data_IF_478892626096
#
_entry.id   IF_478892626096
#
_cell.length_a   1.000
_cell.length_b   1.000
_cell.length_c   1.000
_cell.angle_alpha   90.00
_cell.angle_beta   90.00
_cell.angle_gamma   90.00
#
_symmetry.space_group_name_H-M   'P 1'
#
loop_
_entity.id
_entity.type
_entity.pdbx_description
1 polymer ?
#
# COMPACT_ATOMS: atom_id res chain seq x y z
N UNK A 1 -34.06 16.62 46.75
CA UNK A 1 -34.37 16.57 45.32
C UNK A 1 -35.01 16.93 44.27
N UNK A 2 -35.15 18.17 43.07
CA UNK A 2 -36.62 18.55 42.96
C UNK A 2 -37.62 17.77 42.53
N UNK A 3 -38.83 18.03 43.09
CA UNK A 3 -40.25 16.84 42.65
C UNK A 3 -40.23 17.11 41.41
N UNK A 4 -41.18 15.62 40.95
CA UNK A 4 -41.43 15.69 39.25
C UNK A 4 -42.23 17.05 38.86
N UNK A 5 -42.92 17.89 39.67
CA UNK A 5 -43.77 18.84 39.38
C UNK A 5 -42.86 20.18 39.24
N UNK A 6 -41.80 20.39 39.89
CA UNK A 6 -41.15 21.37 40.03
C UNK A 6 -40.10 21.16 38.45
N UNK A 7 -39.72 20.15 38.06
CA UNK A 7 -38.99 19.62 36.99
C UNK A 7 -40.17 20.08 35.40
N UNK A 8 -41.19 19.76 36.14
CA UNK A 8 -41.62 20.39 34.50
C UNK A 8 -42.49 21.07 34.42
N UNK A 9 -42.39 21.97 35.24
CA UNK A 9 -42.76 23.38 35.52
C UNK A 9 -41.60 24.67 34.65
N UNK A 10 -40.12 24.24 35.62
CA UNK A 10 -39.36 24.97 35.24
C UNK A 10 -38.87 24.94 33.91
N UNK A 11 -39.36 23.20 33.20
CA UNK A 11 -39.16 22.75 31.54
C UNK A 11 -40.50 23.83 31.04
N UNK A 12 -41.37 24.36 31.27
CA UNK A 12 -42.24 25.00 31.04
C UNK A 12 -42.03 26.39 30.73
N UNK A 13 -41.39 27.24 31.95
CA UNK A 13 -41.22 28.07 32.08
C UNK A 13 -39.49 28.14 30.89
N UNK A 14 -39.38 26.95 30.97
CA UNK A 14 -37.65 27.69 30.30
C UNK A 14 -38.62 27.34 28.21
N UNK A 15 -39.51 26.80 27.95
CA UNK A 15 -40.03 26.51 26.62
C UNK A 15 -40.98 27.90 26.37
N UNK A 16 -41.47 28.32 27.44
CA UNK A 16 -42.09 29.93 27.01
C UNK A 16 -40.95 31.49 26.77
N UNK A 17 -40.31 30.77 27.82
CA UNK A 17 -39.07 31.72 27.63
C UNK A 17 -38.02 31.93 26.67
N UNK A 18 -38.12 30.45 26.28
CA UNK A 18 -37.36 30.54 24.94
C UNK A 18 -38.43 30.53 23.23
N UNK A 19 -39.25 30.64 23.59
CA UNK A 19 -40.36 31.58 22.61
C UNK A 19 -40.73 30.46 21.76
N UNK A 20 -40.48 28.52 22.35
CA UNK A 20 -40.70 27.46 21.57
C UNK A 20 -41.91 27.13 21.36
N UNK A 21 -42.87 27.91 22.88
CA UNK A 21 -44.73 27.27 22.47
C UNK A 21 -45.16 28.64 21.74
N UNK A 22 -44.72 29.77 21.62
CA UNK A 22 -45.33 30.84 20.65
C UNK A 22 -45.16 30.66 18.96
N UNK A 23 -43.84 30.04 19.01
CA UNK A 23 -43.27 29.30 17.12
C UNK A 23 -44.14 28.08 16.75
N UNK A 24 -44.43 27.51 17.74
CA UNK A 24 -45.24 26.43 17.78
C UNK A 24 -46.58 26.60 17.55
N UNK A 25 -47.13 27.44 18.45
CA UNK A 25 -48.65 27.69 18.13
C UNK A 25 -48.71 28.06 17.11
N UNK A 26 -47.91 29.67 16.64
CA UNK A 26 -48.29 30.33 15.31
C UNK A 26 -48.18 29.09 13.65
N UNK A 27 -47.48 28.03 13.77
CA UNK A 27 -47.28 26.96 12.92
C UNK A 27 -48.47 26.41 13.13
N UNK A 28 -49.19 25.60 14.27
CA UNK A 28 -50.39 24.72 14.24
C UNK A 28 -51.79 25.76 13.68
N UNK A 29 -51.67 26.94 14.46
CA UNK A 29 -52.73 28.05 13.98
C UNK A 29 -52.63 28.05 11.67
N UNK A 30 -51.55 28.31 11.47
CA UNK A 30 -51.41 28.24 10.09
C UNK A 30 -51.59 27.15 9.31
N UNK A 31 -51.03 25.98 10.16
CA UNK A 31 -51.70 24.54 9.83
C UNK A 31 -53.73 24.35 9.64
N UNK A 32 -53.57 25.07 10.57
CA UNK A 32 -55.40 25.04 11.09
C UNK A 32 -56.13 25.98 10.05
N UNK A 33 -55.55 26.48 9.29
CA UNK A 33 -55.94 28.12 8.83
C UNK A 33 -56.00 27.20 6.96
N UNK A 34 -55.33 26.50 6.67
CA UNK A 34 -55.32 25.96 5.06
C UNK A 34 -56.72 25.36 5.21
N UNK A 35 -57.22 25.56 3.61
CA UNK A 35 -58.46 24.80 2.94
C UNK A 35 -58.20 23.67 2.47
N UNK A 36 -57.12 23.61 1.94
CA UNK A 36 -56.74 21.91 1.96
C UNK A 36 -55.57 21.15 2.63
N UNK A 37 -55.96 20.77 3.99
CA UNK A 37 -55.24 19.60 4.40
C UNK A 37 -53.95 19.21 3.71
N UNK A 38 -52.59 19.12 4.03
CA UNK A 38 -51.29 18.65 3.65
C UNK A 38 -51.32 17.69 3.94
N UNK A 39 -50.85 16.52 2.90
CA UNK A 39 -50.18 15.14 3.13
C UNK A 39 -50.25 14.56 4.64
N UNK A 40 -48.48 15.77 4.43
CA UNK A 40 -47.53 15.51 5.71
C UNK A 40 -47.95 16.90 6.67
N UNK A 41 -48.63 17.11 7.46
CA UNK A 41 -48.76 18.01 8.66
C UNK A 41 -47.56 18.46 9.60
N UNK A 42 -46.29 17.35 9.89
CA UNK A 42 -45.31 17.30 10.03
C UNK A 42 -44.35 18.31 9.21
N UNK A 43 -44.13 17.97 8.29
CA UNK A 43 -43.22 18.48 7.20
C UNK A 43 -43.85 20.00 6.95
N UNK A 44 -44.92 19.80 7.47
CA UNK A 44 -45.85 21.34 6.81
C UNK A 44 -45.46 22.23 8.18
N UNK A 45 -45.37 21.82 9.42
CA UNK A 45 -44.72 22.19 10.75
C UNK A 45 -43.51 22.90 10.44
N UNK A 46 -42.40 21.83 10.00
CA UNK A 46 -41.14 22.19 10.18
C UNK A 46 -40.52 23.11 9.19
N UNK A 47 -41.54 23.11 8.40
CA UNK A 47 -41.19 24.69 7.26
C UNK A 47 -41.89 25.76 7.97
N UNK A 48 -42.51 26.13 8.61
CA UNK A 48 -43.46 27.28 9.06
C UNK A 48 -42.42 27.42 10.53
N UNK A 49 -41.67 26.82 10.97
CA UNK A 49 -41.25 26.95 12.10
C UNK A 49 -39.53 27.37 12.06
N UNK A 50 -39.04 27.08 10.65
CA UNK A 50 -37.69 27.24 10.12
C UNK A 50 -37.98 27.77 8.93
N UNK A 51 -37.98 28.72 8.23
CA UNK A 51 -37.76 29.42 6.88
C UNK A 51 -36.75 29.17 6.31
N UNK A 52 -35.37 28.77 6.94
CA UNK A 52 -34.21 28.85 6.68
C UNK A 52 -33.87 27.00 6.39
N UNK A 53 -35.57 26.05 6.58
CA UNK A 53 -34.71 24.85 6.69
C UNK A 53 -34.41 24.30 4.94
N UNK A 54 -33.80 23.69 4.56
CA UNK A 54 -33.94 23.03 2.86
C UNK A 54 -35.28 22.14 3.15
N UNK A 55 -36.22 21.77 2.08
CA UNK A 55 -36.88 21.04 1.67
C UNK A 55 -35.84 19.44 1.66
N UNK A 56 -36.96 18.87 1.82
CA UNK A 56 -36.56 17.51 1.63
C UNK A 56 -35.55 16.98 -0.30
N UNK A 57 -36.61 17.55 -0.48
CA UNK A 57 -36.15 17.58 -2.46
C UNK A 57 -34.15 18.67 -2.21
N UNK A 58 -34.19 19.49 -1.85
CA UNK A 58 -33.02 20.36 -1.71
C UNK A 58 -31.53 19.54 -0.86
N UNK A 59 -32.15 18.82 0.46
CA UNK A 59 -31.66 18.13 1.12
C UNK A 59 -30.99 17.17 0.10
N UNK A 60 -31.95 16.53 -0.84
CA UNK A 60 -31.55 15.10 -1.94
C UNK A 60 -30.66 15.69 -2.68
N UNK A 61 -31.21 16.58 -3.26
CA UNK A 61 -30.36 17.45 -4.25
C UNK A 61 -28.61 17.92 -4.16
N UNK A 62 -28.56 18.56 -2.31
CA UNK A 62 -27.85 19.11 -2.11
C UNK A 62 -26.66 17.34 -1.61
N UNK A 63 -27.23 16.65 -1.32
CA UNK A 63 -26.82 15.57 -0.82
C UNK A 63 -26.40 14.56 -2.13
N UNK A 64 -26.96 14.69 -3.49
CA UNK A 64 -26.32 14.33 -4.53
C UNK A 64 -25.07 15.27 -4.99
N UNK A 65 -25.32 16.02 -5.38
CA UNK A 65 -24.17 17.56 -5.51
C UNK A 65 -22.87 17.18 -4.73
N UNK A 66 -22.91 16.48 -3.06
CA UNK A 66 -22.06 16.47 -2.21
C UNK A 66 -21.22 14.79 -2.78
N UNK A 67 -22.02 14.03 -3.10
CA UNK A 67 -21.72 12.52 -3.79
C UNK A 67 -20.95 13.03 -4.99
N UNK A 68 -21.34 13.49 -5.93
CA UNK A 68 -20.39 13.92 -7.33
C UNK A 68 -19.49 14.85 -6.95
N UNK A 69 -19.38 15.91 -6.06
CA UNK A 69 -18.25 16.42 -5.70
C UNK A 69 -17.04 16.11 -5.47
N UNK A 70 -17.73 14.71 -3.86
CA UNK A 70 -16.43 14.15 -3.31
C UNK A 70 -15.85 13.17 -4.61
N UNK A 71 -16.80 12.36 -5.53
CA UNK A 71 -16.21 11.42 -6.60
C UNK A 71 -15.32 12.66 -7.41
N UNK A 72 -15.69 13.88 -7.87
CA UNK A 72 -14.94 14.62 -8.93
C UNK A 72 -12.92 14.72 -8.05
N UNK A 73 -13.80 15.48 -6.71
CA UNK A 73 -12.79 15.60 -5.67
C UNK A 73 -11.38 14.60 -6.06
N UNK A 74 -11.92 13.26 -5.54
CA UNK A 74 -11.34 12.08 -5.82
C UNK A 74 -10.61 11.48 -7.04
N UNK A 75 -11.50 11.82 -8.05
CA UNK A 75 -10.53 11.78 -9.17
C UNK A 75 -9.22 12.97 -9.70
N UNK A 76 -9.65 13.96 -9.75
CA UNK A 76 -8.64 14.79 -10.04
C UNK A 76 -7.56 14.90 -9.16
N UNK A 77 -7.57 14.10 -7.79
CA UNK A 77 -6.93 14.22 -6.88
C UNK A 77 -5.58 12.97 -7.40
N UNK A 78 -6.21 11.96 -7.86
CA UNK A 78 -5.93 10.92 -8.24
C UNK A 78 -5.06 11.32 -9.61
N UNK A 79 -5.60 12.36 -10.74
CA UNK A 79 -4.50 12.70 -12.06
C UNK A 79 -3.50 13.96 -10.92
N UNK A 80 -3.52 14.82 -10.71
CA UNK A 80 -2.79 15.58 -9.78
C UNK A 80 -1.36 14.41 -9.40
N UNK A 81 -1.76 13.19 -8.86
CA UNK A 81 -1.02 12.38 -7.78
C UNK A 81 -0.40 11.62 -8.83
N UNK A 82 -0.59 11.45 -10.30
CA UNK A 82 -0.06 10.66 -11.38
C UNK A 82 0.52 11.59 -12.26
N UNK A 83 0.48 12.95 -12.22
CA UNK A 83 1.10 13.74 -13.15
C UNK A 83 2.63 14.28 -12.19
N UNK A 84 2.45 14.68 -10.92
CA UNK A 84 3.72 14.94 -10.01
C UNK A 84 4.05 13.63 -9.89
N UNK A 85 4.12 12.09 -10.12
CA UNK A 85 5.12 11.14 -9.96
C UNK A 85 5.71 11.03 -11.44
N UNK A 86 4.79 11.49 -12.12
CA UNK A 86 5.68 11.18 -13.59
C UNK A 86 6.85 12.26 -13.70
N UNK A 87 6.94 13.41 -12.96
CA UNK A 87 8.02 14.19 -13.20
C UNK A 87 9.52 13.87 -12.82
N UNK A 88 10.29 14.07 -13.54
CA UNK A 88 11.61 13.21 -13.44
C UNK A 88 12.79 14.43 -12.93
N UNK A 89 14.02 13.62 -12.00
CA UNK A 89 15.04 15.04 -12.39
C UNK A 89 15.27 15.22 -13.64
N UNK A 90 15.67 16.40 -13.96
CA UNK A 90 16.49 16.73 -15.41
C UNK A 90 18.11 15.98 -14.96
N UNK A 91 18.91 15.79 -16.41
CA UNK A 91 20.13 15.34 -16.21
C UNK A 91 21.00 16.25 -15.41
N UNK A 92 21.13 17.34 -15.16
CA UNK A 92 21.40 18.38 -14.69
C UNK A 92 21.21 18.02 -13.00
N UNK A 93 19.92 17.26 -12.71
CA UNK A 93 19.52 17.23 -10.75
C UNK A 93 19.80 15.93 -10.94
N UNK A 94 20.03 15.04 -11.81
CA UNK A 94 20.31 13.57 -11.56
C UNK A 94 22.25 13.94 -11.29
N UNK A 95 23.06 14.74 -12.47
CA UNK A 95 24.34 14.62 -12.28
C UNK A 95 24.73 15.31 -10.78
N UNK A 96 23.98 16.21 -10.19
CA UNK A 96 24.26 17.44 -8.82
C UNK A 96 24.13 16.54 -7.91
N UNK A 97 22.93 15.54 -7.56
CA UNK A 97 22.82 14.89 -6.67
C UNK A 97 23.54 13.64 -6.86
N UNK A 98 23.71 13.02 -7.75
CA UNK A 98 24.81 11.63 -7.79
C UNK A 98 26.31 11.67 -6.83
N UNK A 99 26.52 13.40 -7.40
CA UNK A 99 27.72 13.84 -6.72
C UNK A 99 27.82 14.03 -5.61
N UNK A 100 26.91 14.80 -5.19
CA UNK A 100 26.64 15.62 -3.89
C UNK A 100 26.57 14.29 -2.48
N UNK A 101 25.86 12.77 -3.15
CA UNK A 101 25.70 12.21 -2.29
C UNK A 101 27.11 11.12 -1.80
N UNK A 102 27.64 11.34 -3.63
CA UNK A 102 28.41 10.25 -3.28
C UNK A 102 29.66 10.95 -2.48
N UNK A 103 29.83 12.13 -2.49
CA UNK A 103 30.91 12.70 -1.71
C UNK A 103 30.45 12.38 -0.43
N UNK A 104 29.46 12.83 -0.10
CA UNK A 104 28.55 12.32 1.39
C UNK A 104 29.00 11.06 2.14
N UNK A 105 28.74 9.98 0.71
CA UNK A 105 29.02 8.55 1.21
C UNK A 105 30.55 8.23 1.77
N UNK A 106 31.34 9.35 0.67
CA UNK A 106 33.05 9.17 1.08
C UNK A 106 33.12 9.36 2.29
N UNK A 107 32.72 10.74 2.88
CA UNK A 107 33.19 11.00 4.11
C UNK A 107 32.27 10.59 5.33
N UNK A 108 31.58 9.49 5.24
CA UNK A 108 31.17 8.91 6.06
C UNK A 108 31.79 7.69 6.32
N UNK A 109 32.56 7.97 7.17
CA UNK A 109 33.46 7.12 8.11
C UNK A 109 32.62 6.01 9.16
N UNK A 110 31.92 6.35 9.15
CA UNK A 110 30.93 5.27 10.21
C UNK A 110 30.15 4.06 9.25
N UNK A 111 29.51 4.59 7.94
CA UNK A 111 29.23 4.13 7.13
C UNK A 111 29.45 2.56 6.55
N UNK A 112 29.20 1.78 7.13
CA UNK A 112 29.15 0.17 6.46
C UNK A 112 28.72 -0.85 5.21
N UNK A 113 28.06 0.13 4.81
CA UNK A 113 27.01 -0.32 3.54
C UNK A 113 27.86 -1.09 2.31
N UNK A 114 27.10 -1.94 1.56
CA UNK A 114 27.77 -2.75 0.49
C UNK A 114 28.22 -1.86 -0.41
N UNK A 115 27.10 -0.70 -0.76
CA UNK A 115 27.04 0.48 -1.64
C UNK A 115 28.58 0.96 -1.25
N UNK A 116 28.64 1.77 -0.21
CA UNK A 116 30.00 2.47 0.28
C UNK A 116 30.80 1.28 -0.38
N UNK A 117 30.97 0.14 -0.29
CA UNK A 117 32.69 -0.22 -0.02
C UNK A 117 32.76 -0.70 -1.58
N UNK A 118 31.77 -0.57 -2.07
CA UNK A 118 31.62 -1.45 -3.46
C UNK A 118 31.75 0.24 -4.55
N UNK A 119 30.94 0.84 -4.43
CA UNK A 119 30.67 2.54 -5.35
C UNK A 119 32.08 2.79 -5.24
N UNK A 120 32.96 2.11 -5.85
CA UNK A 120 34.45 3.46 -5.68
C UNK A 120 34.53 4.36 -6.87
N UNK A 121 35.70 5.15 -6.59
CA UNK A 121 35.28 6.52 -7.83
C UNK A 121 35.52 5.58 -8.99
N UNK A 122 36.46 4.51 -9.37
CA UNK A 122 36.35 4.01 -10.49
C UNK A 122 34.87 4.39 -11.78
N UNK A 123 34.12 3.09 -10.27
CA UNK A 123 33.26 2.19 -10.66
C UNK A 123 31.55 3.70 -10.82
N UNK A 124 31.60 4.27 -10.36
CA UNK A 124 31.34 5.96 -10.04
C UNK A 124 30.94 6.86 -11.33
N UNK A 125 32.38 7.04 -11.40
CA UNK A 125 32.52 7.62 -13.13
C UNK A 125 32.09 6.79 -14.41
N UNK A 126 32.59 5.23 -13.90
CA UNK A 126 32.24 4.67 -15.51
C UNK A 126 30.59 4.28 -15.64
N UNK A 127 29.45 4.51 -14.58
CA UNK A 127 28.35 4.45 -14.62
C UNK A 127 27.56 5.46 -14.67
N UNK A 128 27.57 6.38 -13.65
CA UNK A 128 27.24 8.06 -13.31
C UNK A 128 26.55 8.59 -14.71
N UNK A 129 26.89 8.41 -15.74
CA UNK A 129 26.16 8.80 -17.34
C UNK A 129 25.22 7.80 -17.86
N UNK A 130 25.70 6.74 -17.61
CA UNK A 130 24.55 5.26 -18.50
C UNK A 130 22.95 5.71 -17.99
N UNK A 131 22.46 4.79 -18.90
CA UNK A 131 20.46 5.03 -19.05
C UNK A 131 20.56 3.75 -19.36
N UNK A 132 19.62 2.88 -18.72
CA UNK A 132 18.90 1.90 -19.63
C UNK A 132 17.64 2.47 -20.81
N UNK A 133 17.44 1.45 -21.56
CA UNK A 133 16.16 1.87 -22.00
C UNK A 133 14.86 2.20 -21.95
N UNK A 134 14.87 2.28 -20.56
CA UNK A 134 13.50 2.50 -19.89
C UNK A 134 13.85 3.65 -19.04
N UNK A 135 14.94 4.28 -19.69
CA UNK A 135 15.57 5.61 -18.93
C UNK A 135 15.99 5.65 -17.22
N UNK A 136 16.20 4.42 -16.91
CA UNK A 136 17.06 4.50 -15.59
C UNK A 136 18.10 4.47 -15.15
N UNK A 137 18.03 5.41 -14.41
CA UNK A 137 20.09 6.00 -13.81
C UNK A 137 21.20 5.37 -12.55
N UNK A 138 21.77 5.31 -12.30
CA UNK A 138 22.62 5.12 -11.43
C UNK A 138 22.16 5.22 -10.14
N UNK A 139 21.60 7.26 -10.16
CA UNK A 139 20.73 7.38 -8.88
C UNK A 139 19.67 6.87 -8.97
N UNK A 140 18.81 6.02 -8.97
CA UNK A 140 17.62 5.64 -9.06
C UNK A 140 18.16 4.30 -8.35
N UNK A 141 18.79 3.96 -8.74
CA UNK A 141 19.61 2.77 -8.04
C UNK A 141 20.42 2.72 -6.91
N UNK A 142 20.91 4.36 -6.52
CA UNK A 142 21.57 4.31 -5.29
C UNK A 142 20.92 5.19 -4.55
N UNK A 143 20.18 5.96 -4.76
CA UNK A 143 19.71 6.76 -3.78
C UNK A 143 19.27 6.94 -2.75
N UNK A 144 18.62 5.71 -2.57
CA UNK A 144 18.74 4.67 -0.80
C UNK A 144 19.54 4.92 -0.04
N UNK A 145 21.00 4.45 -0.59
CA UNK A 145 21.87 4.37 -0.04
C UNK A 145 23.02 5.59 0.15
N UNK A 146 22.87 6.25 -0.48
CA UNK A 146 23.21 7.84 -0.44
C UNK A 146 22.35 8.40 0.08
N UNK A 147 20.90 8.39 0.84
CA UNK A 147 20.88 9.51 1.81
C UNK A 147 20.64 8.87 3.26
N UNK A 148 20.50 7.66 3.05
CA UNK A 148 20.69 6.71 4.40
C UNK A 148 21.83 5.74 4.37
N UNK A 149 22.85 6.34 5.21
CA UNK A 149 23.97 5.48 5.43
C UNK A 149 23.88 4.56 6.24
N UNK A 150 22.97 4.33 7.19
CA UNK A 150 22.62 3.22 8.41
C UNK A 150 22.09 2.18 7.08
N UNK A 151 21.80 1.62 6.10
CA UNK A 151 21.63 0.89 4.79
C UNK A 151 23.00 0.08 5.15
N UNK A 152 22.63 -1.78 5.53
CA UNK A 152 23.45 -2.47 5.37
C UNK A 152 23.58 -2.62 3.89
N UNK A 153 23.02 -2.55 2.73
CA UNK A 153 23.16 -3.08 1.26
C UNK A 153 23.22 -1.38 0.70
N UNK A 154 22.00 -0.62 0.41
CA UNK A 154 21.80 0.75 -0.08
C UNK A 154 21.54 0.54 -1.62
N UNK A 155 21.33 -0.50 -2.27
CA UNK A 155 21.11 -0.66 -3.70
C UNK A 155 20.23 -1.42 -3.93
N UNK A 156 19.16 -0.80 -4.85
CA UNK A 156 18.10 -1.47 -5.95
C UNK A 156 18.05 -1.09 -6.98
N UNK A 157 17.57 -2.16 -7.88
CA UNK A 157 17.54 -1.98 -9.11
C UNK A 157 16.09 -0.83 -9.89
N UNK A 158 16.11 -0.41 -10.98
CA UNK A 158 14.94 0.20 -10.84
C UNK A 158 14.26 -0.51 -11.86
N UNK A 159 15.06 -1.22 -12.97
CA UNK A 159 14.45 -2.41 -13.62
C UNK A 159 15.46 -3.33 -13.86
N UNK A 160 15.18 -4.90 -14.86
CA UNK A 160 15.85 -5.65 -14.82
C UNK A 160 16.81 -5.17 -15.45
N UNK A 161 17.28 -4.24 -16.30
CA UNK A 161 18.41 -3.99 -16.94
C UNK A 161 19.57 -3.43 -16.43
N UNK A 162 18.99 -2.58 -15.62
CA UNK A 162 20.10 -2.44 -14.06
C UNK A 162 20.67 -3.67 -13.77
N UNK A 163 20.84 -4.41 -13.78
CA UNK A 163 21.31 -5.83 -13.13
C UNK A 163 22.67 -6.06 -14.13
N UNK A 164 22.31 -5.50 -15.59
CA UNK A 164 23.42 -5.82 -16.76
C UNK A 164 24.10 -4.45 -16.91
N UNK A 165 23.52 -3.31 -17.07
CA UNK A 165 24.56 -1.89 -17.20
C UNK A 165 24.98 -1.48 -16.15
N UNK A 166 24.43 -1.47 -15.16
CA UNK A 166 25.25 -1.20 -13.86
C UNK A 166 26.06 -2.52 -12.80
N UNK A 167 26.53 -3.32 -14.06
CA UNK A 167 26.86 -4.76 -13.29
C UNK A 167 27.75 -4.11 -12.56
N UNK A 168 29.04 -3.84 -12.87
CA UNK A 168 30.44 -3.68 -12.49
C UNK A 168 30.13 -3.27 -10.65
N UNK A 169 29.01 -2.50 -10.94
CA UNK A 169 28.49 -2.56 -9.46
C UNK A 169 27.61 -3.68 -8.66
N UNK A 170 26.29 -3.89 -9.21
CA UNK A 170 25.58 -5.09 -8.76
C UNK A 170 26.22 -5.94 -8.53
N UNK A 171 27.19 -7.08 -9.20
CA UNK A 171 27.97 -8.06 -9.43
C UNK A 171 28.76 -8.17 -8.13
N UNK A 172 29.47 -7.48 -7.93
CA UNK A 172 30.14 -6.78 -6.81
C UNK A 172 29.61 -6.97 -5.38
N UNK A 173 28.57 -6.39 -5.34
CA UNK A 173 27.28 -6.09 -4.02
C UNK A 173 26.96 -7.45 -3.91
N UNK A 174 26.78 -8.02 -5.21
CA UNK A 174 25.56 -9.63 -5.25
C UNK A 174 26.87 -10.77 -5.20
N UNK A 175 27.73 -10.56 -5.52
CA UNK A 175 28.72 -11.77 -5.19
C UNK A 175 28.93 -11.66 -3.36
N UNK A 176 29.11 -10.40 -2.68
CA UNK A 176 29.57 -10.51 -1.31
C UNK A 176 28.34 -10.68 -0.43
N UNK A 177 26.86 -10.23 -0.57
CA UNK A 177 26.15 -10.56 -0.13
C UNK A 177 25.74 -11.78 -0.13
N UNK A 178 25.58 -12.65 -1.30
CA UNK A 178 25.38 -14.04 -1.10
C UNK A 178 26.41 -14.75 -0.97
N UNK A 179 27.32 -14.81 -1.14
CA UNK A 179 28.32 -15.40 -0.81
C UNK A 179 29.25 -16.31 -1.87
N UNK A 180 30.38 -15.90 -2.74
CA UNK A 180 30.89 -17.19 -3.56
C UNK A 180 29.45 -16.84 -5.03
N UNK A 181 29.07 -15.92 -5.34
CA UNK A 181 28.18 -15.74 -6.41
C UNK A 181 28.99 -15.06 -7.45
N UNK A 182 30.15 -15.69 -8.24
CA UNK A 182 31.32 -15.34 -8.89
C UNK A 182 30.68 -14.56 -10.09
N UNK A 183 31.33 -13.97 -11.10
CA UNK A 183 31.12 -13.61 -12.45
C UNK A 183 31.01 -14.79 -13.25
N UNK A 184 31.12 -15.79 -13.23
CA UNK A 184 31.28 -17.20 -13.82
C UNK A 184 29.96 -18.14 -13.30
N UNK A 185 29.05 -17.70 -12.57
CA UNK A 185 28.11 -18.70 -11.74
C UNK A 185 27.07 -18.19 -12.53
N UNK A 186 25.94 -19.13 -12.72
CA UNK A 186 24.56 -18.99 -13.02
C UNK A 186 23.91 -19.59 -11.94
N UNK A 187 22.22 -18.65 -11.73
CA UNK A 187 21.75 -19.60 -10.94
C UNK A 187 20.86 -20.79 -11.12
N UNK A 188 20.82 -21.57 -10.65
CA UNK A 188 20.58 -22.75 -11.05
C UNK A 188 18.82 -22.65 -11.62
N UNK A 189 18.38 -23.65 -12.09
CA UNK A 189 16.73 -23.85 -12.72
C UNK A 189 16.27 -23.94 -10.67
N UNK A 190 14.69 -23.51 -10.93
CA UNK A 190 14.13 -23.16 -9.85
C UNK A 190 13.81 -25.19 -9.51
N UNK A 191 14.25 -25.33 -8.58
CA UNK A 191 14.26 -26.64 -7.71
C UNK A 191 13.76 -26.94 -6.38
N UNK A 192 12.38 -27.25 -6.55
CA UNK A 192 11.35 -26.92 -5.11
C UNK A 192 12.23 -28.23 -4.20
N UNK A 193 12.66 -29.21 -5.01
CA UNK A 193 13.01 -30.83 -4.10
C UNK A 193 11.62 -31.34 -3.46
N UNK A 194 11.70 -32.21 -2.85
CA UNK A 194 10.91 -32.74 -2.01
C UNK A 194 10.22 -32.22 -0.39
N UNK A 195 9.33 -31.42 -0.46
CA UNK A 195 8.87 -30.99 0.81
C UNK A 195 8.37 -31.75 1.90
N UNK A 196 8.14 -33.32 1.89
CA UNK A 196 7.80 -34.06 2.66
C UNK A 196 9.74 -34.76 3.44
N UNK A 197 10.41 -34.10 3.05
CA UNK A 197 11.91 -34.41 3.48
C UNK A 197 12.03 -33.39 5.12
N UNK A 198 11.18 -32.62 5.34
CA UNK A 198 11.26 -31.30 6.00
C UNK A 198 10.64 -31.93 7.12
N UNK A 199 11.10 -32.11 8.25
CA UNK A 199 10.70 -32.51 9.79
C UNK A 199 9.99 -31.37 10.40
N UNK A 200 9.17 -31.65 11.53
CA UNK A 200 9.11 -30.80 12.01
C UNK A 200 9.61 -30.00 13.16
N UNK A 201 10.43 -29.14 12.94
CA UNK A 201 11.55 -28.50 13.72
C UNK A 201 11.45 -28.07 15.04
N UNK A 202 10.08 -28.48 15.60
CA UNK A 202 9.66 -28.15 17.16
C UNK A 202 8.35 -29.00 17.25
N UNK A 203 8.69 -30.23 17.28
CA UNK A 203 7.78 -31.17 17.78
C UNK A 203 6.93 -30.72 19.20
N UNK A 204 7.98 -30.58 19.87
CA UNK A 204 6.81 -30.35 21.39
C UNK A 204 6.68 -28.91 21.23
N UNK A 205 6.87 -28.17 20.78
CA UNK A 205 5.79 -26.65 20.82
C UNK A 205 6.93 -25.99 22.12
N UNK A 206 8.28 -25.87 22.33
CA UNK A 206 9.08 -25.45 23.54
C UNK A 206 9.48 -24.10 22.99
N UNK A 207 9.62 -23.75 21.65
CA UNK A 207 10.50 -23.22 20.89
C UNK A 207 9.84 -21.84 19.35
N UNK A 208 9.82 -22.97 18.93
CA UNK A 208 8.95 -22.19 17.79
C UNK A 208 7.69 -21.57 17.93
N UNK A 209 7.44 -20.32 17.73
CA UNK A 209 5.96 -19.50 17.97
C UNK A 209 5.31 -19.74 16.71
N UNK A 210 5.89 -19.39 15.71
CA UNK A 210 5.45 -19.74 14.46
C UNK A 210 6.58 -20.02 13.04
N UNK A 211 6.35 -20.59 11.95
CA UNK A 211 7.66 -20.47 10.97
C UNK A 211 6.79 -19.67 9.71
N UNK A 212 7.69 -19.06 9.19
CA UNK A 212 7.03 -18.51 7.63
C UNK A 212 8.38 -19.11 6.48
N UNK A 213 7.70 -19.35 5.12
CA UNK A 213 8.33 -19.45 4.26
C UNK A 213 8.16 -17.86 3.14
N UNK A 214 8.60 -17.45 2.57
CA UNK A 214 8.24 -16.06 1.60
C UNK A 214 9.20 -15.84 -0.03
N UNK A 215 7.94 -15.94 -0.76
CA UNK A 215 9.20 -15.38 -2.11
C UNK A 215 8.88 -14.10 -2.32
N UNK A 216 9.68 -13.56 -3.32
CA UNK A 216 9.82 -12.19 -4.49
C UNK A 216 9.11 -12.49 -5.86
N UNK A 217 8.20 -12.01 -6.24
CA UNK A 217 8.31 -12.72 -7.61
C UNK A 217 8.15 -10.92 -8.45
N UNK A 218 8.81 -10.46 -9.35
CA UNK A 218 8.37 -9.86 -10.71
C UNK A 218 7.66 -10.23 -11.79
N UNK A 219 6.96 -9.18 -12.43
CA UNK A 219 5.93 -9.55 -13.44
C UNK A 219 6.98 -9.44 -15.16
N UNK A 220 6.52 -9.88 -15.69
CA UNK A 220 7.08 -9.56 -16.99
C UNK A 220 6.50 -8.72 -17.91
N UNK A 221 6.93 -7.92 -18.51
CA UNK A 221 6.38 -6.97 -19.29
C UNK A 221 6.40 -4.99 -17.88
N UNK A 222 6.70 -5.24 -16.46
CA UNK A 222 6.95 -4.20 -15.86
C UNK A 222 8.19 -4.38 -15.57
N UNK A 223 8.53 -2.85 -15.52
CA UNK A 223 9.78 -2.28 -14.58
C UNK A 223 9.31 -2.48 -13.13
N UNK A 224 10.71 -2.19 -12.39
CA UNK A 224 10.26 -2.73 -10.80
C UNK A 224 9.93 -0.71 -10.63
N UNK A 225 9.25 -0.68 -9.28
CA UNK A 225 8.51 0.41 -8.21
C UNK A 225 8.99 1.65 -8.68
N UNK A 226 10.96 1.76 -8.93
CA UNK A 226 10.98 3.71 -9.09
C UNK A 226 10.97 3.87 -10.88
N UNK A 227 10.33 3.13 -11.74
CA UNK A 227 10.09 3.05 -13.20
C UNK A 227 8.51 2.89 -13.05
N UNK A 228 7.92 2.61 -12.16
CA UNK A 228 6.24 2.10 -12.63
C UNK A 228 5.85 3.37 -12.48
N UNK A 229 4.43 3.74 -13.47
CA UNK A 229 3.51 4.39 -13.28
C UNK A 229 2.56 3.73 -12.23
N UNK A 230 1.30 5.06 -12.27
CA UNK A 230 0.22 4.89 -11.33
C UNK A 230 -0.29 3.71 -12.36
N UNK A 231 -0.54 3.96 -13.45
CA UNK A 231 -1.06 2.87 -14.19
C UNK A 231 -0.14 1.41 -14.34
N UNK A 232 0.66 1.27 -13.88
CA UNK A 232 1.63 -0.12 -13.85
C UNK A 232 0.69 -0.44 -12.81
N UNK A 233 0.89 0.35 -11.69
CA UNK A 233 0.62 -0.45 -10.24
C UNK A 233 -1.22 -0.81 -10.36
N UNK A 234 -1.96 -0.30 -11.29
CA UNK A 234 -3.35 -0.68 -11.45
C UNK A 234 -3.62 -1.89 -12.51
N UNK A 235 -2.74 -1.90 -12.74
CA UNK A 235 -2.48 -3.51 -14.50
C UNK A 235 -2.08 -4.45 -13.48
N UNK A 236 -0.93 -4.21 -12.80
CA UNK A 236 -0.31 -5.55 -11.62
C UNK A 236 -1.19 -5.78 -10.36
N UNK A 237 -2.27 -4.87 -10.12
CA UNK A 237 -3.06 -5.34 -9.11
C UNK A 237 -4.43 -5.91 -9.46
N UNK A 238 -4.42 -5.51 -10.86
CA UNK A 238 -5.82 -6.02 -11.43
C UNK A 238 -5.27 -7.79 -12.12
N UNK A 239 -4.46 -7.65 -12.70
CA UNK A 239 -3.92 -9.33 -13.32
C UNK A 239 -3.69 -10.37 -11.40
N UNK A 240 -3.36 -9.53 -10.76
CA UNK A 240 -2.35 -10.21 -9.77
C UNK A 240 -4.01 -10.87 -9.23
N UNK A 241 -5.48 -10.07 -9.10
CA UNK A 241 -6.49 -10.21 -8.60
C UNK A 241 -6.93 -11.27 -9.01
N UNK A 242 -7.24 -11.20 -10.78
CA UNK A 242 -7.78 -12.16 -11.29
C UNK A 242 -7.00 -13.40 -11.01
N UNK A 243 -6.33 -13.66 -10.98
CA UNK A 243 -5.38 -14.50 -10.57
C UNK A 243 -5.56 -15.62 -9.00
N UNK A 244 -5.60 -14.62 -8.22
CA UNK A 244 -5.85 -15.11 -6.61
C UNK A 244 -7.23 -15.21 -6.53
N UNK A 245 -8.10 -14.68 -6.89
CA UNK A 245 -9.44 -15.04 -7.29
C UNK A 245 -9.78 -16.61 -7.79
N UNK A 246 -9.41 -16.66 -8.69
CA UNK A 246 -9.45 -18.07 -9.22
C UNK A 246 -8.63 -19.50 -8.55
N UNK A 247 -7.65 -19.09 -6.92
CA UNK A 247 -7.50 -20.00 -6.48
C UNK A 247 -8.34 -20.81 -5.67
N UNK A 248 -8.18 -22.44 -5.29
CA UNK A 248 -9.10 -23.15 -5.12
C UNK A 248 -8.16 -23.52 -3.62
N UNK A 249 -9.44 -24.31 -2.80
CA UNK A 249 -8.90 -25.39 -1.58
C UNK A 249 -8.10 -24.79 -0.72
N UNK A 250 -6.97 -24.63 0.07
CA UNK A 250 -6.04 -24.11 0.75
C UNK A 250 -5.34 -22.76 0.51
N UNK A 251 -5.56 -22.79 -0.77
CA UNK A 251 -5.01 -21.39 -1.21
C UNK A 251 -6.27 -20.40 -1.52
N UNK A 252 -7.64 -20.48 -1.49
CA UNK A 252 -8.71 -20.12 -1.55
C UNK A 252 -8.59 -18.83 -0.37
N UNK A 253 -8.93 -17.93 -1.03
CA UNK A 253 -9.03 -16.28 -0.28
C UNK A 253 -9.87 -15.01 -0.12
N UNK A 254 -9.50 -13.91 0.03
CA UNK A 254 -10.38 -12.23 -0.11
C UNK A 254 -9.30 -11.76 -0.32
N UNK A 255 -9.41 -10.91 -1.53
CA UNK A 255 -8.65 -9.66 -2.18
C UNK A 255 -8.83 -8.78 -1.40
N UNK A 256 -8.02 -7.63 -0.70
CA UNK A 256 -7.82 -6.42 0.17
C UNK A 256 -7.23 -5.79 -0.54
N UNK A 257 -7.45 -4.58 -1.11
CA UNK A 257 -6.88 -3.53 -1.94
C UNK A 257 -6.77 -2.64 -0.66
N UNK A 258 -5.22 -2.09 -0.32
CA UNK A 258 -5.08 -0.75 0.64
C UNK A 258 -6.18 0.37 0.25
N UNK A 259 -6.36 0.54 -0.73
CA UNK A 259 -7.30 1.95 -1.38
C UNK A 259 -8.72 1.60 -0.41
N UNK A 260 -9.02 2.56 0.43
CA UNK A 260 -10.55 2.12 0.98
C UNK A 260 -10.42 1.13 2.19
N UNK A 261 -9.63 0.20 2.02
CA UNK A 261 -9.51 0.12 3.68
C UNK A 261 -9.49 0.35 4.81
N UNK A 262 -9.97 0.19 5.69
CA UNK A 262 -10.20 0.79 6.74
C UNK A 262 -8.90 0.78 8.02
N UNK A 263 -8.47 1.88 8.52
CA UNK A 263 -7.81 2.30 9.83
C UNK A 263 -8.00 1.06 10.43
N UNK A 264 -8.51 0.63 11.06
CA UNK A 264 -9.19 -0.42 12.16
C UNK A 264 -8.34 -1.63 11.30
N UNK A 265 -8.65 -1.93 9.83
CA UNK A 265 -8.25 -3.05 10.20
C UNK A 265 -7.03 -3.38 9.46
N UNK A 266 -6.57 -1.90 9.46
CA UNK A 266 -5.00 -1.90 8.42
C UNK A 266 -4.21 -2.06 9.93
N UNK A 267 -4.31 -1.55 10.84
CA UNK A 267 -3.66 -1.91 11.93
C UNK A 267 -3.44 -2.84 12.18
N UNK A 268 -4.86 -3.81 12.49
CA UNK A 268 -5.32 -5.14 12.61
C UNK A 268 -4.20 -6.31 11.95
N UNK A 269 -4.11 -5.87 10.71
CA UNK A 269 -2.80 -6.76 9.79
C UNK A 269 -1.82 -6.16 10.26
N UNK A 270 -1.69 -5.22 10.21
CA UNK A 270 -0.18 -5.18 10.64
C UNK A 270 0.49 -5.44 11.61
N UNK A 271 -0.37 -5.27 13.19
CA UNK A 271 0.02 -5.92 14.42
C UNK A 271 -0.22 -7.46 14.64
N UNK A 272 -0.98 -8.09 14.05
CA UNK A 272 -0.97 -9.50 13.85
C UNK A 272 -0.13 -9.53 12.62
N UNK A 273 0.94 -9.23 12.22
CA UNK A 273 2.42 -9.93 11.20
C UNK A 273 2.27 -10.48 9.57
N UNK A 274 0.37 -9.59 9.66
CA UNK A 274 0.54 -10.00 7.97
C UNK A 274 0.32 -9.21 6.85
N UNK A 275 0.06 -7.95 6.83
CA UNK A 275 0.34 -6.65 6.33
C UNK A 275 1.73 -5.76 6.19
N UNK A 276 1.98 -5.51 4.96
CA UNK A 276 3.27 -4.42 5.28
C UNK A 276 3.38 -3.34 5.76
N UNK A 277 4.05 -2.72 6.31
CA UNK A 277 4.27 -1.72 6.98
C UNK A 277 4.04 -0.18 6.03
N UNK A 278 3.58 0.87 6.24
CA UNK A 278 3.93 1.99 5.10
C UNK A 278 4.79 2.60 5.39
N UNK A 279 5.61 3.61 4.64
CA UNK A 279 6.61 4.08 5.23
C UNK A 279 8.44 4.08 5.87
N UNK A 280 8.59 2.93 5.13
CA UNK A 280 9.72 2.37 5.36
C UNK A 280 10.67 3.81 4.37
N UNK A 281 11.52 4.05 5.02
CA UNK A 281 12.44 5.08 4.64
C UNK A 281 13.64 4.61 3.85
N UNK A 282 13.72 3.55 3.47
CA UNK A 282 14.90 3.23 2.56
C UNK A 282 14.12 2.90 1.21
N UNK A 283 12.76 2.22 1.24
CA UNK A 283 11.51 2.46 0.34
C UNK A 283 11.38 3.52 -0.48
N UNK A 284 11.22 4.82 0.82
CA UNK A 284 10.23 5.73 0.04
C UNK A 284 11.61 6.46 -0.70
N UNK A 285 13.07 6.47 -0.53
CA UNK A 285 13.99 7.21 -0.66
C UNK A 285 14.38 6.36 -1.95
N UNK A 286 14.01 5.00 -2.24
CA UNK A 286 14.48 4.35 -3.53
C UNK A 286 13.35 4.52 -4.68
N UNK A 287 12.23 5.76 -4.30
CA UNK A 287 11.25 6.08 -4.98
C UNK A 287 10.47 4.42 -5.14
N UNK A 288 10.74 3.94 -4.46
CA UNK A 288 9.18 2.52 -4.30
C UNK A 288 7.71 2.55 -3.83
N UNK A 289 7.57 3.56 -2.96
CA UNK A 289 6.21 3.73 -2.59
C UNK A 289 5.81 5.08 -2.83
N UNK A 290 5.71 5.27 -4.36
CA UNK A 290 5.56 6.47 -4.92
C UNK A 290 3.88 6.02 -5.11
N UNK A 291 3.03 6.95 -5.73
CA UNK A 291 1.73 6.77 -5.94
C UNK A 291 0.63 6.04 -4.62
N UNK A 292 0.93 6.00 -3.56
CA UNK A 292 0.47 5.13 -2.32
C UNK A 292 -0.50 5.57 -1.95
N UNK A 293 -2.26 4.57 -1.64
CA UNK A 293 -1.89 3.52 -1.45
C UNK A 293 -2.63 2.73 -2.64
N UNK A 294 -2.49 3.50 -4.46
CA UNK A 294 -2.93 3.15 -5.30
C UNK A 294 -2.20 1.50 -6.00
N UNK A 295 -3.08 0.65 -6.43
CA UNK A 295 -2.70 -0.71 -7.06
C UNK A 295 -1.68 -1.39 -5.82
N UNK A 296 -1.84 -1.13 -4.74
CA UNK A 296 -1.32 -1.87 -3.36
C UNK A 296 -2.78 -2.99 -2.93
N UNK A 297 -2.74 -4.59 -2.61
CA UNK A 297 -3.57 -5.05 -2.00
C UNK A 297 -2.81 -6.52 -1.13
N UNK A 298 -3.44 -6.56 -0.40
CA UNK A 298 -2.87 -7.76 0.59
C UNK A 298 -4.10 -9.02 0.21
N UNK A 299 -3.88 -10.23 -0.28
CA UNK A 299 -4.96 -11.38 0.06
C UNK A 299 -4.37 -12.59 1.24
N UNK A 300 -5.47 -12.51 1.50
CA UNK A 300 -5.77 -13.59 2.58
C UNK A 300 -6.03 -14.92 2.35
N UNK A 301 -5.49 -16.01 2.72
CA UNK A 301 -6.98 -17.14 2.70
C UNK A 301 -7.61 -17.50 4.11
N UNK A 302 -8.72 -18.14 4.52
CA UNK A 302 -9.60 -17.84 5.72
C UNK A 302 -8.84 -18.30 6.52
N UNK A 303 -7.88 -19.04 6.98
CA UNK A 303 -6.85 -19.36 8.28
C UNK A 303 -5.73 -18.48 8.14
N UNK A 304 -5.68 -17.50 7.02
CA UNK A 304 -4.42 -16.55 7.32
C UNK A 304 -3.30 -17.25 7.17
N UNK A 305 -2.99 -18.63 7.05
CA UNK A 305 -1.79 -19.19 6.47
C UNK A 305 -1.26 -19.10 4.80
N UNK A 306 -2.02 -18.71 4.07
CA UNK A 306 -1.60 -18.29 3.13
C UNK A 306 -1.50 -16.81 2.74
N UNK A 307 -0.68 -15.99 2.24
CA UNK A 307 -0.78 -14.21 2.50
C UNK A 307 0.11 -14.18 1.14
N UNK A 308 -0.49 -12.85 0.05
CA UNK A 308 -0.02 -12.55 -1.05
C UNK A 308 0.26 -11.03 -0.79
N UNK A 309 1.02 -10.85 -0.69
CA UNK A 309 1.49 -8.73 -0.82
C UNK A 309 1.32 -8.69 -2.43
N UNK A 310 0.86 -7.07 -2.86
CA UNK A 310 0.67 -6.82 -4.05
C UNK A 310 1.49 -5.36 -3.60
N UNK A 311 2.74 -5.47 -5.20
CA UNK A 311 2.94 -3.91 -4.99
C UNK A 311 3.44 -3.10 -4.14
N UNK A 312 4.31 -3.67 -3.00
CA UNK A 312 5.09 -3.53 -2.14
C UNK A 312 6.03 -2.94 -2.25
N UNK A 313 7.70 -3.69 -2.04
CA UNK A 313 8.97 -3.98 -2.30
C UNK A 313 9.00 -4.67 -3.38
N UNK A 314 8.61 -5.95 -4.10
CA UNK A 314 8.61 -6.79 -5.39
C UNK A 314 6.68 -6.36 -5.78
N UNK A 315 6.51 -6.38 -7.10
CA UNK A 315 5.29 -6.39 -7.31
C UNK A 315 4.44 -7.68 -7.02
N UNK A 316 5.10 -8.88 -6.19
CA UNK A 316 4.48 -10.28 -5.49
C UNK A 316 5.32 -10.40 -4.54
N UNK A 317 4.94 -10.38 -3.24
CA UNK A 317 5.49 -11.42 -1.94
C UNK A 317 4.62 -12.62 -1.55
N UNK A 318 4.91 -13.69 -2.24
CA UNK A 318 3.85 -14.70 -1.78
C UNK A 318 4.66 -15.19 -0.82
N UNK A 319 3.76 -15.62 0.46
CA UNK A 319 3.66 -16.27 1.55
C UNK A 319 2.90 -17.41 2.27
N UNK A 320 3.94 -18.27 2.46
CA UNK A 320 3.10 -19.07 3.94
C UNK A 320 3.91 -19.03 4.94
N UNK A 321 2.70 -19.24 5.89
CA UNK A 321 2.69 -19.37 7.34
C UNK A 321 2.12 -20.11 7.88
N UNK A 322 2.48 -20.52 9.27
CA UNK A 322 1.50 -21.06 10.01
C UNK A 322 1.87 -21.11 11.79
N UNK A 323 1.25 -21.66 12.96
CA UNK A 323 1.43 -21.57 14.35
C UNK A 323 2.89 -23.06 14.38
N UNK A 324 3.48 -23.14 14.87
CA UNK A 324 4.64 -23.89 15.46
C UNK A 324 5.86 -24.27 14.42
N UNK A 325 6.30 -25.37 14.03
CA UNK A 325 7.66 -25.63 13.40
C UNK A 325 7.56 -26.45 12.47
N UNK A 326 6.10 -26.75 11.55
CA UNK A 326 5.88 -27.91 10.68
C UNK A 326 6.22 -27.35 9.27
N UNK A 327 7.47 -27.14 8.33
CA UNK A 327 8.47 -26.76 7.41
C UNK A 327 7.93 -27.34 6.41
N UNK A 328 7.76 -28.59 6.59
CA UNK A 328 7.40 -29.27 5.33
C UNK A 328 6.09 -28.92 5.10
N UNK A 329 4.49 -28.38 6.04
CA UNK A 329 3.49 -28.40 5.63
C UNK A 329 3.95 -26.85 4.84
N UNK A 330 4.28 -25.70 5.50
CA UNK A 330 4.66 -24.90 5.02
C UNK A 330 5.05 -24.26 3.67
N UNK A 331 6.14 -25.02 3.59
CA UNK A 331 7.32 -25.28 2.09
C UNK A 331 6.15 -25.58 0.92
N UNK A 332 5.54 -26.85 1.54
CA UNK A 332 4.58 -27.69 0.47
C UNK A 332 3.59 -26.66 0.14
N UNK A 333 2.76 -25.62 0.79
CA UNK A 333 1.86 -24.64 0.54
C UNK A 333 2.46 -24.07 -0.60
N UNK A 334 3.79 -23.23 0.34
CA UNK A 334 4.32 -22.06 -1.02
C UNK A 334 4.49 -22.25 -2.28
N UNK A 335 5.06 -23.84 -2.41
CA UNK A 335 5.02 -24.38 -3.50
C UNK A 335 4.38 -24.46 -4.68
N UNK A 336 2.99 -24.93 -4.27
CA UNK A 336 1.81 -25.09 -4.84
C UNK A 336 1.47 -23.94 -5.09
N UNK A 337 1.27 -22.66 -4.29
CA UNK A 337 1.20 -21.38 -4.45
C UNK A 337 1.99 -20.86 -5.54
N UNK A 338 3.12 -20.82 -5.53
CA UNK A 338 4.32 -19.87 -6.98
C UNK A 338 3.48 -21.09 -7.70
N UNK A 339 3.83 -22.33 -8.17
CA UNK A 339 3.47 -23.10 -9.05
C UNK A 339 2.29 -23.00 -9.56
N UNK A 340 1.36 -22.37 -9.18
CA UNK A 340 0.01 -22.09 -9.38
C UNK A 340 0.05 -20.68 -10.23
N UNK A 341 0.33 -19.69 -9.79
CA UNK A 341 0.23 -18.35 -9.79
C UNK A 341 1.08 -18.21 -10.98
N UNK A 342 1.87 -19.09 -11.16
CA UNK A 342 3.40 -19.00 -12.33
C UNK A 342 2.64 -19.76 -13.42
N UNK A 343 1.32 -19.90 -13.66
CA UNK A 343 0.65 -20.49 -14.69
C UNK A 343 0.47 -19.56 -15.18
N UNK A 344 -0.67 -18.79 -14.70
CA UNK A 344 -1.22 -17.51 -15.15
C UNK A 344 -0.43 -16.64 -15.76
N UNK A 345 0.50 -16.52 -14.69
CA UNK A 345 1.77 -15.31 -14.89
C UNK A 345 3.10 -15.35 -15.03
N UNK A 346 3.94 -14.57 -15.97
CA UNK A 346 4.92 -15.11 -16.19
C UNK A 346 5.95 -13.80 -15.26
N UNK A 347 7.04 -14.81 -14.55
CA UNK A 347 7.76 -14.12 -13.95
C UNK A 347 9.55 -13.64 -14.94
N UNK A 348 10.06 -12.71 -14.03
CA UNK A 348 11.17 -12.31 -14.57
C UNK A 348 12.31 -12.90 -13.70
#
# INVERSE_FOLDING_TARGET
MASLEQKREAFRKYLEGAGAIDCLSKALIKLYQQEQKPEDACKFLRQIMCETCPTDEQVTEMTKDLADSKKEICCLKKEIMSMKGEVRRSSSEVALALTSGFDKLKEDEACTSLLKKHLTEEVFNELKEKKTALKSTLLDCVQSGLEHHDSGVGLYAADAECYELFGSLFKKVINEYHVDFGDDKTHPASDWGDATTFENLDPEGEFIVSTRVRCGRSIEGFPFNPRMTMDHYEQIMERVKTVLEGLQDDLKGVFHPLEGMTKELQTQLIDDHYLFKEGDKFLQTANACRFWPIGRAIFLNEPKTFVVWVNEEDHLRIISMDKGGDLGAIYQRLKTAVETIGKDMAFV
#
